data_IF_328902422736
#
_entry.id   IF_328902422736
#
_cell.length_a   1.000
_cell.length_b   1.000
_cell.length_c   1.000
_cell.angle_alpha   90.00
_cell.angle_beta   90.00
_cell.angle_gamma   90.00
#
_symmetry.space_group_name_H-M   'P 1'
#
loop_
_entity.id
_entity.type
_entity.pdbx_description
1 polymer ?
#
# COMPACT_ATOMS: atom_id res chain seq x y z
N UNK A 1 -20.12 6.67 -49.03
CA UNK A 1 -20.87 6.72 -47.69
C UNK A 1 -20.36 5.61 -46.76
N UNK A 2 -20.37 6.17 -45.42
CA UNK A 2 -19.58 5.58 -44.39
C UNK A 2 -20.59 4.48 -43.92
N UNK A 3 -19.95 3.32 -43.24
CA UNK A 3 -20.46 1.71 -43.07
C UNK A 3 -19.82 2.28 -42.03
N UNK A 4 -20.65 2.39 -41.05
CA UNK A 4 -20.72 2.74 -39.50
C UNK A 4 -20.45 1.13 -39.03
N UNK A 5 -19.57 0.51 -38.42
CA UNK A 5 -19.26 -0.48 -37.55
C UNK A 5 -19.84 -0.65 -36.33
N UNK A 6 -20.85 -0.67 -36.12
CA UNK A 6 -21.47 -1.15 -34.28
C UNK A 6 -20.00 -2.26 -33.71
N UNK A 7 -19.57 -1.30 -32.87
CA UNK A 7 -19.03 -1.99 -32.12
C UNK A 7 -19.69 -2.66 -31.13
N UNK A 8 -20.33 -4.01 -31.05
CA UNK A 8 -20.78 -5.27 -30.18
C UNK A 8 -20.26 -5.21 -29.07
N UNK A 9 -20.12 -4.38 -27.79
CA UNK A 9 -19.60 -4.82 -26.84
C UNK A 9 -20.10 -6.00 -26.17
N UNK A 10 -19.42 -6.67 -26.25
CA UNK A 10 -20.31 -8.27 -25.76
C UNK A 10 -19.93 -8.03 -23.94
N UNK A 11 -21.29 -7.59 -23.49
CA UNK A 11 -20.79 -7.97 -21.82
C UNK A 11 -20.49 -9.01 -21.42
N UNK A 12 -19.68 -8.75 -21.08
CA UNK A 12 -19.41 -10.10 -19.64
C UNK A 12 -19.83 -9.97 -18.71
N UNK A 13 -20.78 -10.35 -18.01
CA UNK A 13 -20.59 -10.33 -16.60
C UNK A 13 -20.01 -11.19 -16.10
N UNK A 14 -18.84 -10.38 -15.56
CA UNK A 14 -18.15 -11.20 -14.34
C UNK A 14 -19.17 -11.58 -13.25
N UNK A 15 -19.13 -12.49 -12.70
CA UNK A 15 -19.95 -12.74 -12.17
C UNK A 15 -19.62 -12.50 -10.23
N UNK A 16 -19.51 -11.35 -10.14
CA UNK A 16 -19.67 -10.84 -8.49
C UNK A 16 -20.38 -12.08 -7.88
N UNK A 17 -19.93 -11.89 -6.83
CA UNK A 17 -20.86 -12.48 -5.83
C UNK A 17 -21.90 -11.80 -4.84
N UNK A 18 -22.15 -10.27 -5.45
CA UNK A 18 -22.48 -9.64 -5.23
C UNK A 18 -23.25 -8.27 -6.18
N UNK A 19 -24.50 -8.25 -6.48
CA UNK A 19 -24.44 -6.89 -7.20
C UNK A 19 -23.82 -5.85 -6.78
N UNK A 20 -22.62 -5.40 -7.56
CA UNK A 20 -21.97 -4.07 -7.26
C UNK A 20 -22.09 -3.39 -8.48
N UNK A 21 -21.39 -1.73 -8.11
CA UNK A 21 -20.68 -1.01 -9.37
C UNK A 21 -19.71 -1.59 -9.72
N UNK A 22 -19.46 -1.36 -10.80
CA UNK A 22 -17.91 -1.82 -11.55
C UNK A 22 -16.71 -0.89 -11.42
N UNK A 23 -15.85 -2.04 -11.09
CA UNK A 23 -14.54 -1.26 -10.11
C UNK A 23 -13.72 -0.74 -11.56
N UNK A 24 -13.05 0.45 -11.45
CA UNK A 24 -11.85 1.00 -12.56
C UNK A 24 -11.24 -0.16 -13.03
N UNK A 25 -10.49 -1.07 -12.49
CA UNK A 25 -9.63 -2.11 -12.31
C UNK A 25 -10.52 -3.41 -12.90
N UNK A 26 -12.21 -3.33 -12.89
CA UNK A 26 -12.79 -4.30 -13.80
C UNK A 26 -12.72 -3.78 -14.98
N UNK A 27 -13.21 -2.15 -15.56
CA UNK A 27 -13.85 -1.39 -16.89
C UNK A 27 -12.38 -1.70 -17.32
N UNK A 28 -11.14 -1.59 -16.90
CA UNK A 28 -10.09 -1.34 -17.67
C UNK A 28 -9.38 -2.74 -18.42
N UNK A 29 -9.22 -4.10 -17.33
CA UNK A 29 -9.92 -5.17 -18.38
C UNK A 29 -11.19 -5.48 -19.18
N UNK A 30 -12.04 -5.24 -18.91
CA UNK A 30 -12.78 -5.06 -20.36
C UNK A 30 -12.75 -4.36 -21.17
N UNK A 31 -12.15 -2.99 -21.44
CA UNK A 31 -12.11 -2.12 -22.20
C UNK A 31 -10.91 -2.59 -23.26
N UNK A 32 -10.06 -3.49 -22.41
CA UNK A 32 -8.87 -3.90 -23.46
C UNK A 32 -8.90 -5.25 -23.20
N UNK A 33 -9.84 -5.94 -23.03
CA UNK A 33 -9.93 -7.72 -23.39
C UNK A 33 -9.31 -7.90 -24.89
N UNK A 34 -10.16 -7.11 -26.03
CA UNK A 34 -9.50 -7.63 -27.36
C UNK A 34 -7.70 -7.62 -27.74
N UNK A 35 -7.36 -5.77 -26.76
CA UNK A 35 -5.92 -6.56 -27.07
C UNK A 35 -5.24 -6.80 -26.24
N UNK A 36 -5.59 -7.12 -25.14
CA UNK A 36 -5.22 -8.08 -24.30
C UNK A 36 -5.01 -9.71 -25.14
N UNK A 37 -6.12 -10.15 -25.64
CA UNK A 37 -6.20 -11.05 -26.28
C UNK A 37 -5.35 -11.64 -27.71
N UNK A 38 -5.66 -10.20 -27.90
CA UNK A 38 -4.21 -9.67 -28.80
C UNK A 38 -2.34 -10.35 -28.61
N UNK A 39 -2.39 -9.71 -27.53
CA UNK A 39 -1.16 -10.01 -27.15
C UNK A 39 -0.86 -11.52 -26.25
N UNK A 40 -1.82 -12.02 -25.98
CA UNK A 40 -2.03 -13.55 -25.37
C UNK A 40 -1.50 -14.86 -26.88
N UNK A 41 -2.30 -14.20 -28.27
CA UNK A 41 -2.10 -14.70 -29.10
C UNK A 41 -0.37 -14.94 -29.50
N UNK A 42 0.61 -14.25 -28.88
CA UNK A 42 1.70 -14.19 -29.10
C UNK A 42 2.51 -15.44 -28.58
N UNK A 43 1.70 -15.51 -27.23
CA UNK A 43 2.51 -16.58 -26.08
C UNK A 43 2.47 -18.16 -26.90
N UNK A 44 3.80 -18.49 -26.63
CA UNK A 44 3.60 -19.81 -27.27
C UNK A 44 2.86 -21.28 -26.55
N UNK A 45 2.86 -22.04 -26.50
CA UNK A 45 2.50 -23.03 -25.77
C UNK A 45 3.71 -23.59 -25.25
N UNK A 46 3.69 -24.62 -23.84
CA UNK A 46 4.74 -24.85 -23.40
C UNK A 46 5.46 -25.83 -24.27
N UNK A 47 4.88 -26.74 -25.16
CA UNK A 47 5.01 -27.81 -26.09
C UNK A 47 5.90 -26.77 -27.25
N UNK A 48 6.17 -25.76 -27.37
CA UNK A 48 6.08 -25.45 -28.80
C UNK A 48 7.26 -23.98 -28.65
N UNK A 49 7.82 -23.91 -27.72
CA UNK A 49 9.01 -22.86 -27.41
C UNK A 49 10.09 -23.37 -26.05
N UNK A 50 10.90 -23.86 -26.12
CA UNK A 50 12.37 -23.33 -26.23
C UNK A 50 13.10 -22.81 -26.81
N UNK A 51 13.00 -21.18 -27.00
CA UNK A 51 13.93 -20.70 -27.37
C UNK A 51 14.61 -20.13 -26.58
N UNK A 52 16.17 -19.98 -27.00
CA UNK A 52 17.37 -19.28 -26.27
C UNK A 52 16.83 -17.51 -26.08
N UNK A 53 17.64 -17.11 -25.41
CA UNK A 53 16.92 -15.55 -24.89
C UNK A 53 17.81 -14.87 -26.00
N UNK A 54 16.47 -13.78 -26.55
CA UNK A 54 16.56 -12.93 -27.66
C UNK A 54 18.07 -12.06 -27.61
N UNK A 55 18.27 -11.72 -25.96
CA UNK A 55 19.31 -10.74 -25.83
C UNK A 55 20.59 -11.55 -25.01
N UNK A 56 21.43 -12.09 -26.19
CA UNK A 56 22.47 -13.40 -25.03
C UNK A 56 22.96 -12.77 -23.82
N UNK A 57 23.46 -11.69 -23.76
CA UNK A 57 24.50 -10.46 -22.60
C UNK A 57 23.62 -10.94 -21.80
N UNK A 58 22.38 -11.34 -21.54
CA UNK A 58 21.24 -11.63 -19.95
C UNK A 58 21.08 -12.91 -19.65
N UNK A 59 21.58 -13.81 -20.63
CA UNK A 59 21.60 -15.82 -20.38
C UNK A 59 23.07 -15.36 -19.08
N UNK A 60 22.15 -16.64 -18.01
CA UNK A 60 23.00 -16.84 -17.17
C UNK A 60 22.95 -15.79 -16.21
N UNK A 61 22.30 -14.67 -15.87
CA UNK A 61 22.65 -13.65 -15.30
C UNK A 61 21.68 -14.01 -13.85
N UNK A 62 22.44 -13.14 -12.60
CA UNK A 62 21.86 -13.00 -11.59
C UNK A 62 20.43 -11.88 -11.81
N UNK A 63 19.86 -12.34 -11.93
CA UNK A 63 18.01 -10.84 -11.89
C UNK A 63 18.09 -10.61 -10.42
N UNK A 64 17.70 -9.00 -9.82
CA UNK A 64 17.49 -8.94 -8.75
C UNK A 64 17.15 -7.19 -8.81
N UNK A 65 16.12 -7.31 -7.82
CA UNK A 65 15.58 -5.94 -7.45
C UNK A 65 16.17 -5.16 -6.58
N UNK A 66 15.63 -4.00 -6.07
CA UNK A 66 16.22 -3.33 -5.14
C UNK A 66 16.35 -3.73 -3.40
N UNK A 67 17.34 -3.26 -2.86
CA UNK A 67 17.58 -3.56 -1.45
C UNK A 67 16.25 -3.57 -0.64
N UNK A 68 15.19 -2.29 -0.79
CA UNK A 68 14.24 -2.39 -0.14
C UNK A 68 12.75 -3.12 -0.79
N UNK A 69 13.25 -4.68 -1.12
CA UNK A 69 12.65 -5.66 -1.78
C UNK A 69 11.22 -5.36 -1.94
N UNK A 70 10.10 -5.56 -2.72
CA UNK A 70 9.09 -5.10 -2.78
C UNK A 70 8.39 -6.09 -3.63
N UNK A 71 7.06 -6.39 -4.05
CA UNK A 71 6.31 -7.42 -4.69
C UNK A 71 7.04 -7.31 -6.74
N UNK A 72 6.81 -6.00 -6.79
CA UNK A 72 7.74 -6.28 -8.46
C UNK A 72 8.97 -6.27 -8.60
N UNK A 73 10.37 -6.09 -7.38
CA UNK A 73 11.37 -6.25 -7.61
C UNK A 73 11.26 -7.81 -7.39
N UNK A 74 10.60 -9.18 -6.91
CA UNK A 74 10.85 -10.46 -6.46
C UNK A 74 9.85 -10.75 -7.91
N UNK A 75 8.63 -10.53 -8.43
CA UNK A 75 8.18 -10.92 -9.38
C UNK A 75 8.86 -10.57 -10.63
N UNK A 76 9.62 -9.48 -10.61
CA UNK A 76 10.13 -9.07 -12.16
C UNK A 76 11.14 -9.59 -11.77
N UNK A 77 12.06 -10.50 -10.74
CA UNK A 77 13.53 -11.15 -10.96
C UNK A 77 13.19 -12.16 -11.74
N UNK A 78 12.08 -12.70 -10.95
CA UNK A 78 11.58 -14.49 -11.16
C UNK A 78 11.03 -14.19 -12.77
N UNK A 79 10.64 -13.39 -12.95
CA UNK A 79 9.73 -13.59 -14.63
C UNK A 79 10.86 -12.75 -15.39
N UNK A 80 12.36 -12.52 -15.43
CA UNK A 80 12.82 -11.95 -16.12
C UNK A 80 14.23 -13.42 -16.31
N UNK A 81 14.30 -14.04 -15.12
CA UNK A 81 15.06 -14.46 -15.31
C UNK A 81 14.46 -16.06 -15.92
N UNK A 82 13.01 -16.39 -15.63
CA UNK A 82 12.77 -16.80 -16.51
C UNK A 82 12.72 -16.72 -18.25
N UNK A 83 12.51 -15.32 -18.23
CA UNK A 83 12.55 -14.63 -20.10
C UNK A 83 13.74 -14.62 -20.57
N UNK A 84 14.99 -15.02 -19.40
CA UNK A 84 16.52 -14.50 -20.35
C UNK A 84 17.04 -16.01 -19.76
N UNK A 85 16.94 -16.50 -19.32
CA UNK A 85 17.64 -18.22 -19.11
C UNK A 85 18.27 -17.93 -18.05
N UNK A 86 18.11 -17.31 -16.42
CA UNK A 86 19.32 -16.90 -15.80
C UNK A 86 18.31 -17.45 -14.57
N UNK A 87 18.94 -16.43 -12.95
CA UNK A 87 18.71 -17.09 -12.07
C UNK A 87 18.08 -15.89 -11.27
N UNK A 88 16.76 -15.87 -10.61
CA UNK A 88 16.20 -15.07 -10.13
C UNK A 88 16.69 -15.00 -8.80
N UNK A 89 17.13 -13.54 -7.91
CA UNK A 89 17.89 -13.13 -6.34
C UNK A 89 16.49 -12.24 -6.22
N UNK A 90 17.07 -12.62 -4.71
CA UNK A 90 16.10 -10.97 -3.72
C UNK A 90 17.54 -10.22 -2.91
N UNK A 91 17.38 -9.06 -2.93
CA UNK A 91 18.65 -8.45 -2.13
C UNK A 91 17.70 -8.11 -0.59
N UNK A 92 16.78 -8.87 -0.01
CA UNK A 92 16.43 -8.56 1.47
C UNK A 92 15.29 -9.63 1.61
N UNK A 93 14.91 -9.51 2.80
CA UNK A 93 13.84 -10.22 3.42
C UNK A 93 12.51 -9.77 2.18
N UNK A 94 11.37 -10.40 2.49
CA UNK A 94 10.43 -10.15 1.55
C UNK A 94 8.89 -10.15 2.52
N UNK A 95 8.46 -8.57 2.19
CA UNK A 95 7.49 -8.43 3.11
C UNK A 95 6.30 -9.39 2.93
N UNK A 96 4.95 -9.17 3.58
CA UNK A 96 3.66 -10.01 3.91
C UNK A 96 2.89 -10.04 2.59
N UNK A 97 3.15 -8.96 1.61
CA UNK A 97 2.01 -9.19 0.43
C UNK A 97 3.08 -10.02 -0.56
N UNK A 98 4.38 -9.78 -0.81
CA UNK A 98 5.01 -10.70 -1.79
C UNK A 98 5.10 -12.45 -1.09
N UNK A 99 5.11 -12.43 0.19
CA UNK A 99 4.78 -13.82 1.01
C UNK A 99 3.60 -14.08 0.03
N UNK A 100 2.21 -13.32 -0.04
CA UNK A 100 1.05 -13.69 0.21
C UNK A 100 0.98 -14.14 -1.96
N UNK A 101 1.49 -13.39 -2.69
CA UNK A 101 1.65 -13.57 -4.32
C UNK A 101 2.54 -14.90 -4.10
N UNK A 102 3.90 -15.03 -3.25
CA UNK A 102 4.44 -16.13 -3.97
C UNK A 102 3.56 -17.79 -3.46
N UNK A 103 2.62 -18.18 -1.89
CA UNK A 103 2.16 -19.02 -1.85
C UNK A 103 0.81 -18.95 -2.96
N UNK A 104 0.08 -17.93 -3.59
CA UNK A 104 -0.85 -18.21 -4.02
C UNK A 104 -0.66 -18.38 -5.69
N UNK A 105 0.33 -18.47 -5.90
CA UNK A 105 0.74 -18.44 -7.49
C UNK A 105 1.71 -19.94 -7.18
N UNK A 106 2.17 -20.09 -6.12
CA UNK A 106 3.07 -21.55 -5.75
C UNK A 106 4.37 -21.13 -6.35
N UNK A 107 5.15 -20.36 -6.26
CA UNK A 107 6.38 -19.53 -6.67
C UNK A 107 7.30 -19.65 -5.69
N UNK A 108 8.45 -20.41 -5.74
CA UNK A 108 9.72 -20.33 -4.91
C UNK A 108 10.06 -19.14 -4.68
N UNK A 109 10.18 -18.82 -3.34
CA UNK A 109 11.22 -17.41 -2.98
C UNK A 109 12.58 -17.57 -3.85
N UNK A 110 13.02 -17.01 -3.93
CA UNK A 110 14.42 -16.35 -4.65
C UNK A 110 15.55 -16.38 -3.80
N UNK A 111 16.52 -17.24 -3.66
CA UNK A 111 17.74 -17.09 -2.89
C UNK A 111 18.52 -15.47 -2.69
N UNK A 112 18.66 -15.22 -1.63
CA UNK A 112 20.05 -14.17 -1.24
C UNK A 112 20.86 -14.12 -2.33
N UNK A 113 20.80 -12.76 -2.97
CA UNK A 113 21.99 -12.29 -4.02
C UNK A 113 23.58 -12.60 -3.69
N UNK A 114 23.77 -12.23 -2.03
CA UNK A 114 25.00 -12.43 -1.57
C UNK A 114 25.43 -13.96 -1.53
N UNK A 115 24.45 -14.74 -1.66
CA UNK A 115 24.84 -16.45 -1.60
C UNK A 115 24.96 -17.21 -2.95
N UNK A 116 24.62 -16.13 -3.81
CA UNK A 116 24.86 -16.41 -5.63
C UNK A 116 26.21 -16.37 -5.97
N UNK A 117 26.36 -15.15 -4.91
CA UNK A 117 27.64 -13.99 -5.77
C UNK A 117 28.98 -14.35 -4.77
N UNK A 118 28.65 -15.19 -3.58
CA UNK A 118 29.73 -16.01 -2.96
C UNK A 118 29.88 -16.97 -3.61
N UNK A 119 29.49 -18.08 -4.55
CA UNK A 119 29.56 -18.77 -5.20
C UNK A 119 29.67 -18.52 -6.57
N UNK A 120 30.04 -17.59 -7.15
CA UNK A 120 30.65 -16.80 -8.59
C UNK A 120 30.54 -15.56 -8.49
N UNK A 121 31.52 -14.91 -7.48
CA UNK A 121 31.77 -13.62 -7.48
C UNK A 121 31.47 -12.43 -8.63
N UNK A 122 32.35 -13.37 -10.05
CA UNK A 122 32.24 -12.58 -11.28
C UNK A 122 30.65 -12.40 -12.10
N UNK A 123 29.60 -13.38 -11.53
CA UNK A 123 28.61 -13.45 -12.21
C UNK A 123 28.16 -12.47 -12.73
N UNK A 124 27.41 -12.39 -13.97
CA UNK A 124 26.98 -11.00 -14.34
C UNK A 124 25.52 -10.64 -13.89
N UNK A 125 24.92 -9.46 -13.36
CA UNK A 125 23.46 -8.86 -12.95
C UNK A 125 22.79 -8.33 -13.77
N UNK A 126 21.93 -8.68 -14.21
CA UNK A 126 20.53 -7.55 -14.02
C UNK A 126 20.24 -6.80 -12.83
N UNK A 127 19.43 -5.47 -12.87
CA UNK A 127 19.10 -5.01 -12.19
C UNK A 127 17.27 -4.94 -12.50
N UNK A 128 16.72 -5.32 -12.35
CA UNK A 128 15.24 -5.14 -12.04
C UNK A 128 14.82 -4.01 -11.17
N UNK A 129 13.93 -3.20 -11.94
CA UNK A 129 13.04 -2.30 -10.93
C UNK A 129 13.83 -1.18 -10.43
N UNK A 130 14.75 -0.96 -10.36
CA UNK A 130 16.23 0.17 -10.00
C UNK A 130 16.84 0.36 -11.02
N UNK A 131 17.41 1.44 -10.85
CA UNK A 131 18.98 1.48 -11.17
C UNK A 131 19.97 2.60 -10.50
N UNK A 132 19.11 3.15 -9.08
CA UNK A 132 19.80 4.37 -8.67
C UNK A 132 20.88 3.50 -7.84
N UNK A 133 21.71 4.20 -7.26
CA UNK A 133 23.32 3.36 -6.65
C UNK A 133 22.58 3.59 -4.76
N UNK A 134 21.98 3.85 -4.64
CA UNK A 134 21.49 4.01 -2.80
C UNK A 134 20.50 2.94 -2.61
N UNK A 135 19.73 2.48 -3.89
CA UNK A 135 18.80 1.12 -3.91
C UNK A 135 19.85 -0.22 -3.77
N UNK A 136 21.05 -0.14 -4.58
CA UNK A 136 21.90 -1.64 -4.66
C UNK A 136 22.53 -2.24 -3.43
N UNK A 137 22.22 -3.26 -3.59
CA UNK A 137 22.52 -4.25 -2.61
C UNK A 137 24.55 -4.15 -2.74
N UNK A 138 24.90 -3.87 -1.61
CA UNK A 138 26.63 -3.77 -1.23
C UNK A 138 27.12 -4.98 -1.79
N UNK A 139 26.99 -5.80 -2.07
CA UNK A 139 27.65 -7.39 -2.33
C UNK A 139 27.41 -7.36 -4.30
N UNK A 140 26.72 -6.54 -5.00
CA UNK A 140 26.77 -6.25 -6.05
C UNK A 140 27.73 -5.27 -6.54
N UNK A 141 28.71 -6.26 -7.34
CA UNK A 141 30.14 -4.93 -7.49
C UNK A 141 29.25 -4.75 -8.74
N UNK A 142 29.68 -3.25 -9.37
CA UNK A 142 28.96 -2.37 -10.35
C UNK A 142 29.55 -2.67 -11.43
N UNK A 143 30.95 -3.48 -11.76
CA UNK A 143 31.37 -4.04 -13.19
C UNK A 143 31.00 -5.30 -13.40
N UNK A 144 29.48 -5.82 -12.59
CA UNK A 144 28.90 -7.71 -12.22
C UNK A 144 27.70 -6.70 -13.27
N UNK A 145 27.33 -5.60 -13.46
CA UNK A 145 26.26 -4.76 -14.00
C UNK A 145 26.30 -4.81 -15.71
N UNK A 146 25.36 -5.84 -16.21
CA UNK A 146 24.92 -6.12 -17.39
C UNK A 146 23.80 -5.76 -18.05
N UNK A 147 22.82 -5.58 -17.23
CA UNK A 147 21.60 -5.07 -17.70
C UNK A 147 20.65 -4.07 -16.72
N UNK A 148 19.65 -3.32 -16.97
CA UNK A 148 18.97 -2.89 -15.94
C UNK A 148 17.55 -3.10 -16.82
N UNK A 149 16.40 -3.13 -16.55
CA UNK A 149 14.84 -3.37 -16.32
C UNK A 149 13.85 -2.29 -15.63
N UNK A 150 13.64 -1.50 -15.72
CA UNK A 150 12.56 -0.52 -14.57
C UNK A 150 12.13 0.37 -15.43
N UNK A 151 11.36 1.23 -14.52
CA UNK A 151 10.15 1.89 -14.59
C UNK A 151 10.29 3.33 -14.19
N UNK A 152 11.52 3.56 -13.44
CA UNK A 152 11.45 4.74 -12.73
C UNK A 152 12.81 5.37 -13.55
N UNK A 153 12.50 6.99 -13.25
CA UNK A 153 13.26 7.88 -13.45
C UNK A 153 14.68 7.97 -13.54
N UNK A 154 15.61 8.31 -14.35
CA UNK A 154 17.25 8.39 -14.04
C UNK A 154 17.55 9.70 -13.58
N UNK A 155 18.04 9.70 -12.29
CA UNK A 155 18.58 10.60 -11.32
C UNK A 155 19.82 10.68 -11.28
N UNK A 156 20.01 11.88 -10.69
CA UNK A 156 21.87 12.41 -10.54
C UNK A 156 22.81 11.16 -9.84
N UNK A 157 21.91 10.15 -8.96
CA UNK A 157 23.00 8.90 -8.76
C UNK A 157 22.40 7.18 -9.10
N UNK A 158 22.42 7.34 -10.47
CA UNK A 158 22.26 6.27 -11.14
C UNK A 158 23.64 5.80 -11.65
N UNK A 159 23.30 4.11 -11.14
CA UNK A 159 24.57 3.60 -11.77
C UNK A 159 25.07 3.76 -12.49
N UNK A 160 26.21 3.75 -12.65
CA UNK A 160 27.92 4.10 -13.66
C UNK A 160 28.44 2.94 -14.34
N UNK A 161 28.58 2.39 -15.64
CA UNK A 161 29.13 1.16 -16.09
C UNK A 161 30.47 1.46 -16.81
N UNK A 162 31.44 1.05 -16.82
CA UNK A 162 32.57 1.26 -17.91
C UNK A 162 32.19 0.54 -19.39
N UNK A 163 31.31 -0.63 -19.20
CA UNK A 163 30.63 -0.75 -20.77
C UNK A 163 29.22 -0.55 -21.23
N UNK A 164 29.12 -0.85 -21.76
CA UNK A 164 27.70 -0.52 -22.51
C UNK A 164 27.16 -1.71 -22.08
N UNK A 165 25.94 -1.51 -21.70
CA UNK A 165 25.05 -2.82 -20.90
C UNK A 165 23.40 -2.52 -21.69
N UNK A 166 22.87 -3.41 -21.10
CA UNK A 166 21.55 -4.00 -22.03
C UNK A 166 20.91 -3.08 -21.01
N UNK A 167 19.74 -1.98 -21.56
CA UNK A 167 18.79 -1.05 -21.31
C UNK A 167 17.42 -1.40 -21.62
N UNK A 168 16.00 -1.32 -20.78
CA UNK A 168 14.95 -1.29 -20.88
C UNK A 168 14.03 -0.69 -19.92
N UNK A 169 13.95 0.70 -20.23
CA UNK A 169 13.41 1.61 -19.33
C UNK A 169 12.07 2.12 -19.89
N UNK A 170 10.80 1.75 -19.51
CA UNK A 170 9.61 2.44 -19.98
C UNK A 170 8.32 3.16 -18.90
N UNK A 171 8.34 4.42 -19.16
CA UNK A 171 7.37 4.84 -18.62
C UNK A 171 6.16 4.30 -18.40
N UNK A 172 6.05 3.09 -17.37
CA UNK A 172 4.52 2.36 -17.68
C UNK A 172 4.87 2.32 -15.73
N UNK A 173 3.70 1.56 -15.32
CA UNK A 173 3.06 2.25 -14.10
C UNK A 173 4.25 0.75 -13.16
N UNK A 174 4.56 -0.40 -14.08
CA UNK A 174 4.95 -1.77 -13.28
C UNK A 174 6.09 -1.70 -14.52
N UNK A 175 7.04 -2.34 -13.49
CA UNK A 175 8.26 -3.00 -14.50
C UNK A 175 7.76 -4.30 -15.04
N UNK A 176 6.87 -5.11 -14.03
CA UNK A 176 6.43 -6.54 -14.44
C UNK A 176 5.74 -6.32 -15.90
N UNK A 177 5.25 -4.89 -15.85
CA UNK A 177 4.47 -5.01 -17.00
C UNK A 177 5.01 -4.80 -18.30
N UNK A 178 6.70 -4.82 -18.35
CA UNK A 178 7.34 -4.57 -19.53
C UNK A 178 7.60 -5.87 -19.62
N UNK A 179 8.03 -6.91 -18.45
CA UNK A 179 8.70 -8.13 -18.24
C UNK A 179 7.28 -8.75 -19.23
N UNK A 180 5.95 -8.81 -18.60
CA UNK A 180 4.84 -9.21 -19.37
C UNK A 180 4.83 -9.33 -20.74
N UNK A 181 5.13 -7.82 -20.94
CA UNK A 181 5.07 -7.11 -22.36
C UNK A 181 6.00 -8.40 -23.41
N UNK A 182 7.37 -8.21 -22.85
CA UNK A 182 8.41 -8.56 -23.28
C UNK A 182 8.30 -10.30 -23.86
N UNK A 183 7.82 -11.10 -22.72
CA UNK A 183 7.16 -12.55 -23.11
C UNK A 183 6.78 -12.51 -24.32
N UNK A 184 5.57 -12.36 -24.39
CA UNK A 184 4.49 -11.74 -25.37
C UNK A 184 5.21 -11.41 -27.09
N UNK A 185 6.20 -9.93 -26.62
CA UNK A 185 6.93 -9.78 -27.59
C UNK A 185 7.82 -10.82 -28.52
N UNK A 186 8.77 -11.23 -27.43
CA UNK A 186 9.67 -12.39 -27.92
C UNK A 186 8.98 -13.98 -28.21
N UNK A 187 7.61 -14.26 -27.63
CA UNK A 187 7.43 -15.08 -27.69
C UNK A 187 7.78 -16.28 -27.35
N UNK A 188 7.99 -16.26 -25.99
CA UNK A 188 8.67 -16.52 -25.33
C UNK A 188 7.35 -17.63 -24.32
N UNK A 189 7.20 -18.83 -23.68
CA UNK A 189 6.75 -19.51 -23.05
C UNK A 189 6.55 -18.52 -21.31
N UNK A 190 5.61 -18.22 -21.06
CA UNK A 190 5.07 -17.64 -19.76
C UNK A 190 4.25 -19.03 -18.78
N UNK A 191 5.14 -19.59 -17.70
CA UNK A 191 4.59 -20.45 -16.76
C UNK A 191 3.20 -19.63 -16.15
N UNK A 192 2.41 -20.00 -15.52
CA UNK A 192 0.83 -19.71 -15.00
C UNK A 192 1.60 -18.89 -13.62
N UNK A 193 2.62 -19.61 -12.96
CA UNK A 193 2.76 -19.39 -11.32
C UNK A 193 3.62 -18.00 -11.66
N UNK A 194 4.87 -17.84 -12.93
CA UNK A 194 5.34 -16.75 -13.31
C UNK A 194 4.21 -15.63 -13.35
N UNK A 195 3.12 -15.49 -14.68
CA UNK A 195 2.49 -14.93 -14.79
C UNK A 195 1.49 -14.38 -13.57
N UNK A 196 1.09 -15.57 -12.88
CA UNK A 196 0.49 -14.77 -11.76
C UNK A 196 1.32 -13.74 -10.78
N UNK A 197 2.79 -14.32 -10.40
CA UNK A 197 3.69 -12.84 -9.58
C UNK A 197 3.39 -11.96 -10.55
N UNK A 198 3.78 -12.40 -11.54
CA UNK A 198 3.59 -10.60 -12.63
C UNK A 198 2.23 -9.66 -12.41
N UNK A 199 0.98 -10.56 -12.19
CA UNK A 199 -0.06 -9.94 -12.41
C UNK A 199 -0.04 -9.29 -10.90
N UNK A 200 0.21 -9.75 -10.14
CA UNK A 200 0.12 -9.50 -8.51
C UNK A 200 0.83 -8.16 -8.14
N UNK A 201 2.17 -8.04 -8.82
CA UNK A 201 3.26 -7.10 -9.31
C UNK A 201 2.25 -5.81 -9.56
N UNK A 202 1.99 -5.90 -11.13
CA UNK A 202 1.37 -4.72 -11.65
C UNK A 202 0.18 -4.04 -10.67
N UNK A 203 -0.87 -5.13 -10.22
CA UNK A 203 -1.57 -4.77 -9.28
C UNK A 203 -1.49 -4.08 -7.89
N UNK A 204 0.09 -4.40 -7.28
CA UNK A 204 0.62 -3.50 -6.44
C UNK A 204 0.91 -2.52 -6.79
N UNK A 205 2.27 -2.05 -7.93
CA UNK A 205 2.81 -0.52 -7.79
C UNK A 205 1.48 0.35 -8.25
N UNK A 206 -0.21 -0.12 -9.38
CA UNK A 206 -0.44 0.44 -10.12
C UNK A 206 -1.62 0.60 -8.96
N UNK A 207 -1.63 0.16 -7.55
CA UNK A 207 -3.02 0.52 -6.79
C UNK A 207 -4.03 -0.23 -7.71
N UNK A 208 -4.01 -1.18 -7.94
CA UNK A 208 -4.88 -1.76 -8.83
C UNK A 208 -5.81 -0.67 -9.98
N UNK A 209 -4.97 -0.38 -11.03
CA UNK A 209 -4.87 0.64 -12.08
C UNK A 209 -5.16 2.07 -11.41
N UNK A 210 -5.32 2.26 -10.25
CA UNK A 210 -5.93 3.61 -9.56
C UNK A 210 -4.42 4.47 -9.39
N UNK A 211 -3.20 3.87 -9.14
CA UNK A 211 -2.22 5.32 -9.22
C UNK A 211 -1.75 6.00 -10.10
N UNK A 212 -1.72 7.24 -9.89
CA UNK A 212 -1.26 8.04 -11.03
C UNK A 212 -0.22 7.97 -11.94
N UNK A 213 0.68 6.58 -11.42
CA UNK A 213 1.58 5.79 -12.57
C UNK A 213 0.99 4.94 -13.79
N UNK A 214 -0.10 5.07 -13.25
CA UNK A 214 -0.56 3.97 -14.34
C UNK A 214 -0.94 4.45 -15.65
N UNK A 215 -0.58 3.11 -16.53
CA UNK A 215 -1.09 3.94 -18.10
C UNK A 215 -1.56 2.46 -19.25
N UNK A 216 -2.04 2.66 -19.78
CA UNK A 216 -2.96 2.16 -20.92
C UNK A 216 -2.20 1.01 -20.61
N UNK A 217 -0.60 0.54 -20.75
CA UNK A 217 0.14 -0.29 -21.09
C UNK A 217 -0.11 -1.39 -20.03
N UNK A 218 -0.79 -1.22 -18.69
CA UNK A 218 -0.17 -1.94 -17.78
C UNK A 218 -1.73 -2.34 -17.57
N UNK A 219 -2.72 -1.65 -18.16
CA UNK A 219 -3.90 -1.67 -18.36
C UNK A 219 -4.21 -2.85 -19.18
N UNK A 220 -3.57 -2.70 -20.44
CA UNK A 220 -3.68 -3.83 -21.43
C UNK A 220 -3.30 -5.27 -21.02
N UNK A 221 -1.92 -5.21 -20.19
CA UNK A 221 -1.03 -6.30 -19.80
C UNK A 221 -1.66 -6.99 -18.75
N UNK A 222 -2.60 -6.30 -17.56
CA UNK A 222 -3.75 -6.78 -16.76
C UNK A 222 -4.66 -7.59 -17.51
N UNK A 223 -5.17 -6.96 -18.37
CA UNK A 223 -6.22 -7.81 -19.46
C UNK A 223 -5.80 -9.09 -19.88
N UNK A 224 -4.56 -9.19 -20.34
CA UNK A 224 -3.96 -10.31 -21.34
C UNK A 224 -3.93 -11.16 -19.53
N UNK A 225 -2.77 -10.71 -18.54
CA UNK A 225 -2.60 -11.79 -17.49
C UNK A 225 -3.97 -12.26 -16.87
N UNK A 226 -5.00 -11.61 -16.78
CA UNK A 226 -6.63 -11.79 -16.27
C UNK A 226 -6.74 -13.04 -16.81
N UNK A 227 -6.87 -12.95 -18.28
CA UNK A 227 -7.05 -13.52 -19.30
C UNK A 227 -6.72 -15.01 -19.34
N UNK A 228 -5.23 -14.71 -19.46
CA UNK A 228 -4.03 -16.35 -19.36
C UNK A 228 -4.58 -16.71 -18.07
N UNK A 229 -4.46 -16.27 -17.50
CA UNK A 229 -4.68 -16.87 -15.36
C UNK A 229 -5.92 -17.24 -15.52
N UNK A 230 -7.14 -17.09 -16.17
CA UNK A 230 -8.71 -17.32 -16.01
C UNK A 230 -9.15 -17.10 -14.65
N UNK A 231 -8.40 -15.38 -14.37
CA UNK A 231 -8.85 -15.11 -13.07
C UNK A 231 -10.86 -14.25 -12.92
N UNK A 232 -11.24 -15.01 -12.25
CA UNK A 232 -12.74 -15.24 -12.10
C UNK A 232 -12.97 -13.71 -11.43
N UNK A 233 -12.45 -13.22 -10.50
CA UNK A 233 -12.64 -12.23 -9.78
C UNK A 233 -11.79 -11.29 -9.80
N UNK A 234 -10.93 -10.44 -10.09
CA UNK A 234 -9.72 -9.51 -10.11
C UNK A 234 -9.71 -8.79 -8.83
N UNK A 235 -10.44 -8.50 -8.80
CA UNK A 235 -10.87 -7.25 -7.55
C UNK A 235 -10.67 -8.35 -6.42
N UNK A 236 -11.23 -9.44 -6.29
CA UNK A 236 -11.17 -10.80 -5.01
C UNK A 236 -10.04 -10.79 -4.78
N UNK A 237 -8.91 -11.19 -5.64
CA UNK A 237 -7.70 -11.16 -5.79
C UNK A 237 -6.62 -10.00 -5.76
N UNK A 238 -7.03 -9.11 -5.99
CA UNK A 238 -6.39 -7.90 -5.07
C UNK A 238 -6.65 -7.42 -4.02
N UNK A 239 -7.58 -7.58 -3.60
CA UNK A 239 -8.53 -7.14 -2.00
C UNK A 239 -7.74 -8.07 -1.34
N UNK A 240 -7.66 -9.56 -1.32
CA UNK A 240 -6.64 -10.42 -0.70
C UNK A 240 -5.31 -9.84 -0.40
N UNK A 241 -4.70 -9.76 -1.53
CA UNK A 241 -3.10 -8.98 -1.89
C UNK A 241 -2.87 -7.86 -0.78
N UNK A 242 -3.76 -6.73 -0.90
CA UNK A 242 -4.04 -5.43 -0.07
C UNK A 242 -3.82 -5.99 1.43
N UNK A 243 -5.01 -6.96 2.12
CA UNK A 243 -5.19 -6.97 3.30
C UNK A 243 -3.86 -8.05 3.84
N UNK A 244 -3.22 -8.50 2.61
CA UNK A 244 -1.39 -9.27 2.68
C UNK A 244 -0.58 -8.26 3.36
N UNK A 245 -0.58 -7.26 2.18
CA UNK A 245 -0.13 -5.88 2.78
C UNK A 245 -0.13 -5.08 3.83
N UNK A 246 -0.92 -5.00 4.41
CA UNK A 246 -1.83 -4.17 5.78
C UNK A 246 -1.49 -4.78 6.45
N UNK A 247 -1.11 -6.72 6.84
CA UNK A 247 -1.23 -7.16 7.65
C UNK A 247 -0.20 -6.65 8.80
N UNK A 248 0.98 -6.07 8.57
CA UNK A 248 2.15 -5.51 9.43
C UNK A 248 1.04 -4.93 10.48
N UNK A 249 0.38 -3.64 9.73
CA UNK A 249 -0.24 -2.75 10.63
C UNK A 249 -1.27 -3.40 11.81
N UNK A 250 -1.61 -4.36 11.31
CA UNK A 250 -2.73 -4.96 11.99
C UNK A 250 -1.76 -5.92 13.06
N UNK A 251 -0.98 -6.46 12.75
CA UNK A 251 0.41 -6.75 14.37
C UNK A 251 0.75 -5.59 14.86
N UNK A 252 0.97 -4.47 14.62
CA UNK A 252 1.06 -3.48 15.66
C UNK A 252 0.66 -2.72 16.58
N UNK A 253 0.93 -2.31 17.84
CA UNK A 253 0.59 -2.15 19.26
C UNK A 253 -0.31 -1.18 18.71
N UNK A 254 -1.48 -0.37 19.21
CA UNK A 254 -2.35 0.71 19.69
C UNK A 254 -0.85 1.96 19.71
N UNK A 255 -0.64 1.45 20.69
CA UNK A 255 0.50 2.43 21.06
C UNK A 255 2.21 2.78 19.34
N UNK A 256 1.67 1.69 18.75
CA UNK A 256 3.15 1.79 17.62
C UNK A 256 2.05 2.64 16.25
N UNK A 257 0.98 2.08 16.63
CA UNK A 257 0.08 2.86 14.97
C UNK A 257 -0.37 4.10 15.80
N UNK A 258 -0.25 4.93 16.87
CA UNK A 258 -0.70 6.40 17.62
C UNK A 258 0.78 6.81 16.93
N UNK A 259 1.97 6.57 17.60
CA UNK A 259 2.78 7.21 17.82
C UNK A 259 4.03 7.14 16.80
N UNK A 260 3.65 6.25 15.56
CA UNK A 260 4.85 5.59 14.26
C UNK A 260 4.82 6.59 13.68
N UNK A 261 3.93 7.17 13.46
CA UNK A 261 4.09 8.76 12.58
C UNK A 261 3.31 9.80 12.98
N UNK A 262 3.67 9.94 13.96
CA UNK A 262 3.40 11.34 15.10
C UNK A 262 4.21 12.45 14.75
N UNK A 263 3.30 13.69 14.34
CA UNK A 263 4.47 14.70 14.42
C UNK A 263 3.01 15.93 14.69
N UNK A 264 4.04 16.96 15.57
CA UNK A 264 3.48 17.79 15.81
C UNK A 264 3.38 19.45 15.56
N UNK A 265 2.35 19.95 15.49
CA UNK A 265 2.31 21.07 14.62
C UNK A 265 1.99 22.28 15.75
N UNK A 266 2.62 23.83 15.56
CA UNK A 266 1.71 24.37 16.29
C UNK A 266 1.15 26.04 15.58
N UNK A 267 0.08 26.00 15.60
CA UNK A 267 -0.78 26.75 14.95
C UNK A 267 -1.12 27.96 15.79
N UNK A 268 -1.07 28.99 15.63
CA UNK A 268 -0.50 30.48 15.84
C UNK A 268 -2.95 31.06 15.89
N UNK A 269 -3.13 31.15 17.00
CA UNK A 269 -4.51 31.96 16.60
C UNK A 269 -4.52 33.53 17.08
N UNK A 270 -5.67 34.01 16.90
CA UNK A 270 -6.08 35.27 16.85
C UNK A 270 -5.21 36.14 18.47
N UNK A 271 -4.84 37.34 18.78
CA UNK A 271 -3.83 37.17 20.02
C UNK A 271 -2.26 36.44 20.09
N UNK A 272 -2.00 36.53 21.13
CA UNK A 272 -1.06 35.61 21.74
C UNK A 272 -1.34 34.00 22.07
N UNK A 273 -2.25 33.56 21.38
CA UNK A 273 -2.94 32.16 21.98
C UNK A 273 -1.81 31.18 20.82
N UNK A 274 -1.52 30.11 21.37
CA UNK A 274 -0.98 29.33 20.55
C UNK A 274 -1.83 28.01 20.55
N UNK A 275 -1.93 27.08 19.70
CA UNK A 275 -2.12 25.33 20.15
C UNK A 275 -1.12 24.64 19.08
N UNK A 276 -0.71 23.66 20.46
CA UNK A 276 0.11 22.48 19.56
C UNK A 276 -1.04 21.16 19.30
N UNK A 277 -0.57 20.55 18.19
CA UNK A 277 -1.68 19.69 17.64
C UNK A 277 -0.91 18.56 17.54
N UNK A 278 -1.05 17.20 18.00
CA UNK A 278 -0.15 15.77 17.36
C UNK A 278 -1.09 15.30 16.31
N UNK A 279 -0.75 14.68 14.64
CA UNK A 279 -1.34 14.63 13.86
C UNK A 279 -0.33 13.58 13.22
N UNK A 280 -1.35 12.33 14.24
CA UNK A 280 -0.78 10.93 12.98
C UNK A 280 -1.39 10.23 11.65
N UNK A 281 -0.71 9.21 11.20
CA UNK A 281 -1.44 8.69 10.14
C UNK A 281 -0.86 7.49 9.28
N UNK A 282 -1.79 6.61 9.56
CA UNK A 282 -2.30 5.52 8.79
C UNK A 282 -2.16 5.52 7.71
N UNK A 283 -1.16 4.97 6.92
CA UNK A 283 -1.34 4.94 5.51
C UNK A 283 -1.70 3.30 5.22
N UNK A 284 -2.90 2.72 4.55
CA UNK A 284 -2.95 1.51 4.77
C UNK A 284 -3.71 1.62 2.87
N UNK A 285 -3.51 0.04 3.10
CA UNK A 285 -4.17 -0.57 1.64
C UNK A 285 -5.38 -1.26 2.13
N UNK A 286 -5.62 -1.32 3.43
CA UNK A 286 -6.75 -2.16 3.85
C UNK A 286 -7.30 -0.88 4.91
N UNK A 287 -8.00 0.21 4.65
CA UNK A 287 -8.80 0.97 5.86
C UNK A 287 -9.62 0.44 6.67
N UNK A 288 -10.75 -0.32 6.10
CA UNK A 288 -11.96 -0.96 7.13
C UNK A 288 -10.67 -2.24 8.36
N UNK A 289 -10.10 -2.91 8.45
CA UNK A 289 -9.21 -3.19 8.71
C UNK A 289 -8.58 -2.64 10.13
N UNK A 290 -8.01 -1.10 9.94
CA UNK A 290 -7.42 0.10 10.33
C UNK A 290 -8.35 0.31 11.61
N UNK A 291 -9.41 0.73 10.54
CA UNK A 291 -10.59 1.58 11.74
C UNK A 291 -11.78 0.41 12.39
N UNK A 292 -11.77 -0.72 12.53
CA UNK A 292 -12.12 -1.86 12.65
C UNK A 292 -11.12 -2.23 14.63
N UNK A 293 -9.95 -2.01 14.13
CA UNK A 293 -9.11 -1.11 15.73
C UNK A 293 -9.58 0.02 15.93
N UNK A 294 -10.32 0.78 15.99
CA UNK A 294 -10.33 2.00 16.57
C UNK A 294 -10.96 2.42 18.09
N UNK A 295 -11.85 1.20 18.53
CA UNK A 295 -11.72 1.08 20.15
C UNK A 295 -10.51 0.81 20.95
N UNK A 296 -9.71 0.21 20.16
CA UNK A 296 -8.21 0.38 20.65
C UNK A 296 -7.36 1.39 21.01
N UNK A 297 -7.47 2.21 19.77
CA UNK A 297 -6.78 3.45 18.93
C UNK A 297 -7.55 4.32 20.07
N UNK A 298 -8.32 4.71 19.94
CA UNK A 298 -8.99 5.72 20.50
C UNK A 298 -8.08 6.04 22.01
N UNK A 299 -8.29 5.19 23.02
CA UNK A 299 -7.70 5.24 24.30
C UNK A 299 -6.35 5.42 24.14
N UNK A 300 -5.70 5.10 23.50
CA UNK A 300 -4.00 5.32 23.18
C UNK A 300 -3.96 7.19 22.85
N UNK A 301 -4.32 7.31 21.79
CA UNK A 301 -4.99 9.05 21.63
C UNK A 301 -5.10 9.88 22.89
N UNK A 302 -5.53 9.40 23.45
CA UNK A 302 -6.22 10.11 24.82
C UNK A 302 -4.82 10.09 26.00
N UNK A 303 -3.78 8.88 26.31
CA UNK A 303 -3.12 8.75 26.70
C UNK A 303 -1.52 9.36 26.11
N UNK A 304 -1.88 9.97 25.05
CA UNK A 304 -0.98 10.74 24.10
C UNK A 304 -0.93 11.78 25.26
N UNK A 305 -1.95 12.84 24.95
CA UNK A 305 -2.69 14.21 25.24
C UNK A 305 -2.81 14.12 26.63
N UNK A 306 -2.70 13.23 27.27
CA UNK A 306 -2.67 12.80 28.84
C UNK A 306 -1.20 12.99 29.07
N UNK A 307 -0.17 12.86 28.96
CA UNK A 307 1.39 12.09 28.88
C UNK A 307 1.66 13.99 28.39
N UNK A 308 1.07 14.30 27.64
CA UNK A 308 1.88 15.37 27.28
C UNK A 308 1.12 16.75 27.34
N UNK A 309 0.90 17.50 28.69
CA UNK A 309 -0.51 18.17 28.90
C UNK A 309 -0.20 19.43 27.97
N UNK A 310 1.27 19.76 27.33
CA UNK A 310 1.34 21.17 25.64
C UNK A 310 0.76 20.43 24.74
N UNK A 311 0.00 19.32 24.03
CA UNK A 311 -0.88 19.13 23.33
C UNK A 311 -2.10 19.49 23.65
N UNK A 312 -2.79 20.23 22.63
CA UNK A 312 -4.13 20.94 22.92
C UNK A 312 -4.98 19.69 22.08
N UNK A 313 -4.79 19.17 21.14
CA UNK A 313 -5.07 18.44 20.67
C UNK A 313 -4.35 16.92 19.54
N UNK A 314 -5.17 15.63 19.79
CA UNK A 314 -4.54 14.53 18.62
C UNK A 314 -5.47 13.99 18.29
N UNK A 315 -4.90 14.17 16.66
CA UNK A 315 -5.96 13.95 15.02
C UNK A 315 -4.91 12.75 14.68
N UNK A 316 -5.27 11.50 14.63
CA UNK A 316 -5.34 10.45 13.28
C UNK A 316 -6.16 10.07 12.32
N UNK A 317 -5.36 10.02 11.21
CA UNK A 317 -6.16 10.02 10.14
C UNK A 317 -5.79 8.27 9.10
N UNK A 318 -6.42 7.25 9.28
CA UNK A 318 -6.59 6.16 8.61
C UNK A 318 -6.59 6.83 7.05
N UNK A 319 -5.12 6.56 5.73
CA UNK A 319 -5.42 7.19 4.86
C UNK A 319 -5.23 5.71 3.96
N UNK A 320 -6.52 5.64 3.29
CA UNK A 320 -6.64 4.66 1.88
C UNK A 320 -6.04 5.39 1.21
N UNK A 321 -5.10 4.20 0.59
CA UNK A 321 -4.01 4.53 -0.81
C UNK A 321 -4.46 4.23 -1.68
N UNK A 322 -5.26 3.38 -1.13
CA UNK A 322 -6.51 2.81 -2.80
C UNK A 322 -7.23 3.60 -3.46
N UNK A 323 -8.61 3.90 -2.70
CA UNK A 323 -9.36 4.37 -2.91
C UNK A 323 -8.93 6.70 -2.75
N UNK A 324 -7.90 6.82 -2.28
CA UNK A 324 -7.47 8.13 -2.49
C UNK A 324 -8.46 8.74 -1.20
N UNK A 325 -8.86 8.00 0.20
CA UNK A 325 -9.54 8.77 0.67
C UNK A 325 -9.15 8.72 2.50
N UNK A 326 -9.61 9.39 3.11
CA UNK A 326 -9.20 9.39 4.76
C UNK A 326 -10.38 9.25 5.67
N UNK A 327 -10.61 8.47 6.63
CA UNK A 327 -10.88 8.84 7.98
C UNK A 327 -10.22 8.96 8.85
N UNK A 328 -10.98 10.32 9.61
CA UNK A 328 -10.25 10.66 10.79
C UNK A 328 -10.79 11.06 11.84
N UNK A 329 -9.69 9.81 13.16
CA UNK A 329 -10.34 9.07 14.12
C UNK A 329 -10.38 10.56 15.29
N UNK A 330 -11.21 10.70 15.87
CA UNK A 330 -12.04 11.84 16.80
C UNK A 330 -11.95 11.04 18.58
N UNK A 331 -10.78 11.05 19.29
CA UNK A 331 -10.77 10.96 20.69
C UNK A 331 -11.65 11.32 21.69
N UNK A 332 -12.15 12.80 21.33
CA UNK A 332 -12.66 13.88 22.25
C UNK A 332 -13.30 14.88 21.49
N UNK A 333 -13.43 16.24 22.70
CA UNK A 333 -14.56 16.88 21.83
C UNK A 333 -13.92 18.47 21.25
N UNK A 334 -12.69 18.55 21.80
CA UNK A 334 -11.57 19.56 21.06
C UNK A 334 -11.42 19.05 20.08
N UNK A 335 -10.71 17.69 19.20
CA UNK A 335 -10.49 17.25 18.53
C UNK A 335 -11.89 17.26 17.44
N UNK A 336 -13.06 16.92 17.64
CA UNK A 336 -14.33 17.18 16.94
C UNK A 336 -14.51 18.38 16.76
N UNK A 337 -14.48 19.28 17.69
CA UNK A 337 -14.93 20.93 16.99
C UNK A 337 -13.48 21.95 16.39
N UNK A 338 -11.92 21.12 16.74
CA UNK A 338 -11.26 21.75 15.52
C UNK A 338 -11.43 20.89 14.18
N UNK A 339 -11.74 19.13 14.11
CA UNK A 339 -12.15 18.50 12.68
C UNK A 339 -13.16 19.45 12.18
N UNK A 340 -13.94 19.56 12.90
CA UNK A 340 -15.54 19.88 11.86
C UNK A 340 -15.16 21.69 11.49
N UNK A 341 -14.40 22.07 12.09
CA UNK A 341 -14.31 23.78 12.08
C UNK A 341 -12.82 23.66 10.46
N UNK A 342 -12.49 22.36 10.76
CA UNK A 342 -11.42 22.89 9.57
C UNK A 342 -11.59 21.80 8.21
N UNK A 343 -12.64 21.05 8.29
CA UNK A 343 -12.49 20.17 7.13
C UNK A 343 -13.93 20.42 6.88
N UNK A 344 -15.13 20.49 7.78
CA UNK A 344 -16.26 20.45 7.76
C UNK A 344 -16.75 19.32 7.83
N UNK A 345 -18.31 18.16 7.08
CA UNK A 345 -18.65 17.32 7.11
C UNK A 345 -19.67 17.02 8.66
N UNK A 346 -19.65 15.69 8.74
CA UNK A 346 -20.59 15.06 9.95
C UNK A 346 -19.66 14.07 10.32
N UNK A 347 -19.96 14.23 12.00
CA UNK A 347 -19.01 12.74 12.34
C UNK A 347 -20.53 11.92 12.41
N UNK A 348 -19.54 10.78 12.69
CA UNK A 348 -20.94 9.29 12.98
C UNK A 348 -21.11 8.90 14.16
N UNK A 349 -22.53 8.30 14.08
CA UNK A 349 -23.36 8.28 15.16
C UNK A 349 -22.75 8.77 16.52
N UNK A 350 -21.89 7.76 16.80
CA UNK A 350 -20.67 7.89 18.10
C UNK A 350 -19.78 8.69 18.35
N UNK A 351 -19.94 10.11 17.40
CA UNK A 351 -19.12 11.03 17.31
C UNK A 351 -17.52 10.56 17.45
N UNK A 352 -16.82 9.46 16.67
CA UNK A 352 -15.77 8.70 16.63
C UNK A 352 -15.05 9.10 15.52
N UNK A 353 -15.37 8.87 14.63
CA UNK A 353 -14.70 9.59 13.25
C UNK A 353 -15.76 10.32 12.25
N UNK A 354 -14.97 11.25 11.50
CA UNK A 354 -14.80 12.36 10.07
C UNK A 354 -14.29 11.50 9.42
N UNK A 355 -15.31 11.84 8.04
CA UNK A 355 -15.02 10.67 6.40
C UNK A 355 -14.48 12.50 5.65
N UNK A 356 -13.24 12.12 5.41
CA UNK A 356 -12.42 12.97 4.65
C UNK A 356 -11.97 12.92 2.89
N UNK A 357 -13.17 13.35 2.59
CA UNK A 357 -12.82 12.83 0.74
C UNK A 357 -11.65 13.55 0.18
N UNK A 358 -10.97 12.99 -0.38
CA UNK A 358 -9.89 13.29 -1.60
C UNK A 358 -8.68 13.85 -0.50
N UNK A 359 -8.59 13.76 0.78
CA UNK A 359 -7.71 14.40 1.44
C UNK A 359 -6.79 13.41 2.02
N UNK A 360 -5.35 13.20 1.49
CA UNK A 360 -4.25 12.32 1.55
C UNK A 360 -3.12 12.48 2.25
N UNK A 361 -2.96 13.40 2.06
CA UNK A 361 -1.51 14.44 2.34
C UNK A 361 -1.14 15.04 3.67
N UNK A 362 -0.66 14.56 5.18
CA UNK A 362 -0.85 15.63 6.01
C UNK A 362 -0.19 17.23 5.52
N UNK A 363 1.19 16.62 4.79
CA UNK A 363 1.51 18.19 4.81
C UNK A 363 0.43 19.36 3.87
N UNK A 364 0.06 18.60 2.35
CA UNK A 364 -0.51 19.32 1.95
C UNK A 364 -2.08 19.15 2.00
N UNK A 365 -2.93 18.47 2.39
CA UNK A 365 -3.80 18.64 2.18
C UNK A 365 -4.27 18.16 4.20
N UNK A 366 -4.21 17.65 5.03
CA UNK A 366 -4.53 17.71 6.33
C UNK A 366 -4.33 19.28 7.51
N UNK A 367 -2.67 19.94 7.05
CA UNK A 367 -2.07 20.97 8.05
C UNK A 367 -2.66 21.96 7.45
N UNK A 368 -2.79 22.40 6.17
CA UNK A 368 -3.09 24.04 5.79
C UNK A 368 -4.71 23.87 6.24
N UNK A 369 -5.57 23.13 6.16
CA UNK A 369 -7.27 23.34 6.69
C UNK A 369 -7.17 24.05 8.33
N UNK A 370 -6.08 23.27 8.84
CA UNK A 370 -6.18 23.10 10.25
C UNK A 370 -6.00 24.64 10.81
N UNK A 371 -4.49 25.07 10.28
CA UNK A 371 -4.09 26.36 9.93
C UNK A 371 -4.86 27.56 10.05
N UNK A 372 -6.31 27.37 8.69
CA UNK A 372 -7.25 28.39 8.56
C UNK A 372 -7.93 28.25 9.76
N UNK A 373 -8.66 27.03 9.94
CA UNK A 373 -10.06 26.93 11.00
C UNK A 373 -9.28 28.22 12.30
N UNK A 374 -8.16 27.36 12.77
CA UNK A 374 -7.29 28.43 14.04
C UNK A 374 -7.04 29.90 13.69
N UNK A 375 -6.57 30.26 12.53
CA UNK A 375 -6.76 32.12 12.19
C UNK A 375 -8.22 32.58 11.95
N UNK A 376 -9.00 31.74 11.61
CA UNK A 376 -10.19 32.41 11.63
C UNK A 376 -10.98 32.28 13.14
N UNK A 377 -10.29 31.73 13.87
CA UNK A 377 -10.79 32.36 15.34
C UNK A 377 -11.18 30.82 15.97
N UNK A 378 -10.91 29.85 15.71
CA UNK A 378 -11.10 28.15 16.06
C UNK A 378 -11.11 28.40 17.58
N UNK A 379 -11.66 28.20 18.97
CA UNK A 379 -10.69 27.97 20.07
C UNK A 379 -11.14 26.32 20.80
N UNK A 380 -10.29 26.07 21.93
CA UNK A 380 -11.05 24.76 22.16
C UNK A 380 -12.36 24.68 22.83
N UNK A 381 -13.29 24.41 22.68
CA UNK A 381 -14.81 24.42 24.01
C UNK A 381 -14.42 24.41 25.32
N UNK A 382 -14.71 25.26 26.18
CA UNK A 382 -15.23 25.23 27.39
C UNK A 382 -15.54 24.00 27.95
N UNK A 383 -14.74 23.24 28.70
CA UNK A 383 -15.22 22.41 29.37
C UNK A 383 -16.04 22.15 30.66
N UNK A 384 -17.22 23.09 30.19
CA UNK A 384 -18.13 23.17 31.72
C UNK A 384 -18.35 21.68 32.64
N UNK A 385 -18.26 21.28 32.96
CA UNK A 385 -18.80 20.39 34.84
C UNK A 385 -19.27 21.21 35.15
N UNK A 386 -20.77 21.34 34.84
CA UNK A 386 -21.87 21.96 35.73
C UNK A 386 -22.73 21.16 36.19
N UNK A 387 -22.17 20.46 36.86
CA UNK A 387 -22.98 19.92 37.84
C UNK A 387 -24.25 20.07 37.82
N UNK A 388 -25.31 20.47 37.62
CA UNK A 388 -26.82 21.05 38.01
C UNK A 388 -27.84 21.08 36.58
N UNK A 389 -28.99 20.56 36.89
CA UNK A 389 -30.48 21.02 36.18
C UNK A 389 -30.23 21.40 34.54
N UNK A 390 -30.78 20.46 33.83
CA UNK A 390 -31.81 20.54 32.79
C UNK A 390 -31.39 21.66 31.71
N UNK A 391 -30.25 21.04 30.63
CA UNK A 391 -30.61 22.30 29.22
C UNK A 391 -30.16 21.04 28.55
N UNK A 392 -31.03 21.20 26.99
CA UNK A 392 -31.39 20.66 26.04
C UNK A 392 -30.37 20.88 25.39
N UNK A 393 -29.53 19.77 24.97
CA UNK A 393 -28.50 19.73 24.34
C UNK A 393 -29.04 18.72 22.91
N UNK A 394 -29.67 19.31 22.11
CA UNK A 394 -29.94 17.99 21.01
C UNK A 394 -28.77 18.31 19.90
N UNK A 395 -28.54 16.81 19.98
CA UNK A 395 -27.75 16.37 19.05
C UNK A 395 -25.94 15.74 19.98
N UNK A 396 -25.84 15.39 20.67
CA UNK A 396 -24.12 15.10 21.41
C UNK A 396 -24.55 14.54 22.21
N UNK A 397 -25.01 12.98 21.80
CA UNK A 397 -25.31 11.79 22.25
C UNK A 397 -23.92 11.51 23.38
N UNK A 398 -23.68 11.38 24.74
CA UNK A 398 -22.65 11.35 25.09
C UNK A 398 -22.90 9.85 25.11
N UNK A 399 -21.39 9.59 24.54
CA UNK A 399 -20.87 7.87 24.50
C UNK A 399 -20.89 7.39 26.07
N UNK A 400 -21.70 6.18 26.16
CA UNK A 400 -21.63 5.90 27.27
C UNK A 400 -19.97 5.24 27.37
N UNK A 401 -18.97 5.80 27.69
CA UNK A 401 -17.67 5.45 28.54
C UNK A 401 -17.60 5.86 29.97
N UNK A 402 -17.91 4.71 30.70
CA UNK A 402 -17.80 5.17 31.96
C UNK A 402 -16.24 4.78 32.28
N UNK A 403 -16.29 5.90 32.33
CA UNK A 403 -14.68 6.43 33.52
C UNK A 403 -15.17 5.74 34.75
N UNK A 404 -14.61 4.78 34.50
CA UNK A 404 -14.04 4.12 35.96
C UNK A 404 -12.72 3.32 36.14
N UNK A 405 -11.70 4.55 35.84
CA UNK A 405 -10.18 3.54 35.83
C UNK A 405 -9.96 3.86 37.10
N UNK A 406 -9.68 2.37 38.05
CA UNK A 406 -9.11 2.15 38.91
C UNK A 406 -8.12 3.14 39.28
N UNK A 407 -8.57 4.34 40.20
CA UNK A 407 -7.45 4.89 41.06
C UNK A 407 -7.32 3.89 42.34
N UNK A 408 -5.41 3.06 42.16
CA UNK A 408 -4.67 2.03 43.32
C UNK A 408 -3.87 2.01 42.59
N UNK A 409 -2.79 0.70 42.59
CA UNK A 409 -1.93 -0.07 42.34
C UNK A 409 -2.95 -1.06 42.16
N UNK A 410 -2.69 -2.20 40.92
CA UNK A 410 -3.42 -3.10 40.62
C UNK A 410 -2.45 -3.98 39.75
N UNK A 411 -2.72 -5.31 40.10
CA UNK A 411 -1.68 -6.61 39.38
C UNK A 411 -2.80 -7.49 38.72
N UNK A 412 -2.27 -8.09 37.34
CA UNK A 412 -2.79 -8.93 36.84
C UNK A 412 -2.61 -9.90 37.30
N UNK A 413 -3.46 -10.82 37.47
CA UNK A 413 -3.29 -12.21 38.68
C UNK A 413 -3.17 -13.25 37.25
N UNK A 414 -2.08 -13.85 36.84
CA UNK A 414 -1.67 -14.77 36.17
C UNK A 414 -2.35 -16.23 36.67
N UNK A 415 -3.17 -17.26 36.00
CA UNK A 415 -3.36 -18.52 36.27
C UNK A 415 -2.96 -19.04 35.19
N UNK A 416 -2.27 -20.42 35.76
CA UNK A 416 -1.46 -20.88 34.22
C UNK A 416 -2.16 -21.49 32.80
N UNK A 417 -3.60 -21.38 33.28
CA UNK A 417 -4.01 -21.99 32.20
C UNK A 417 -5.20 -21.23 30.61
N UNK A 418 -5.74 -19.73 31.47
CA UNK A 418 -6.41 -19.05 30.59
C UNK A 418 -5.46 -17.46 31.45
N UNK A 419 -5.07 -16.04 30.65
CA UNK A 419 -5.70 -14.70 31.14
C UNK A 419 -6.53 -14.38 31.01
N UNK A 420 -7.06 -14.18 32.14
CA UNK A 420 -8.53 -13.99 32.15
C UNK A 420 -8.73 -12.24 32.28
N UNK A 421 -7.53 -11.56 32.08
CA UNK A 421 -7.79 -10.01 31.65
C UNK A 421 -8.49 -9.17 32.87
N UNK A 422 -8.87 -10.00 34.54
CA UNK A 422 -9.77 -9.28 35.24
C UNK A 422 -8.73 -8.64 36.58
N UNK A 423 -8.58 -7.27 35.76
CA UNK A 423 -8.22 -6.02 37.01
C UNK A 423 -8.53 -6.03 38.67
N UNK A 424 -7.18 -6.88 39.24
CA UNK A 424 -7.87 -6.65 40.57
C UNK A 424 -7.27 -6.34 41.50
N UNK A 425 -7.94 -5.08 42.41
CA UNK A 425 -7.20 -4.01 43.44
C UNK A 425 -6.50 -4.97 44.29
N UNK A 426 -5.25 -4.62 44.86
CA UNK A 426 -4.92 -5.06 45.95
C UNK A 426 -5.28 -4.49 47.50
N UNK A 427 -5.64 -5.17 48.17
CA UNK A 427 -6.66 -4.46 49.72
C UNK A 427 -4.43 -4.64 50.60
N UNK A 428 -5.15 -3.33 51.78
CA UNK A 428 -3.34 -3.33 51.80
C UNK A 428 -3.06 -4.67 53.26
#
# INVERSE_FOLDING_TARGET
>A
MASSASKRTRERHLVTYNDREETPLEHAVEEHWDEGTSLLRRLPSEASGVGHAFFPVLEDCIFVGHLMTDLDSIAGAIGAAHLYDGTPARASEVNTETTFALETWGAELPGKVEDLLRETPERNVCLVDFQQQSQLNPAIPMANIVGVIDHHALQSNTIVTEKPIFVDIRPWGCMSSIIAHSFAVQRKFLPKNIAGMLLSAILSDTLNLKSPTTTEWDERIVAMLVQYLQVEDVNELAAKQFRAKSQSLNLMTPYSLVNGDMKQFKFNGGGDKTYLVAYSVIETTDAEASLSRAADILPEMRAVKVAEPSINAVLLAVVDIVNLHSTLLICGRVEASLALAAYGGELTADGSMLQLAGLVSRKKDFVPPLTKAVKEGWEPPQLSVEIGSALDLNGLHRTKSMLDVPHGEVSVEYTDDVPSGLLVRRDD
#
